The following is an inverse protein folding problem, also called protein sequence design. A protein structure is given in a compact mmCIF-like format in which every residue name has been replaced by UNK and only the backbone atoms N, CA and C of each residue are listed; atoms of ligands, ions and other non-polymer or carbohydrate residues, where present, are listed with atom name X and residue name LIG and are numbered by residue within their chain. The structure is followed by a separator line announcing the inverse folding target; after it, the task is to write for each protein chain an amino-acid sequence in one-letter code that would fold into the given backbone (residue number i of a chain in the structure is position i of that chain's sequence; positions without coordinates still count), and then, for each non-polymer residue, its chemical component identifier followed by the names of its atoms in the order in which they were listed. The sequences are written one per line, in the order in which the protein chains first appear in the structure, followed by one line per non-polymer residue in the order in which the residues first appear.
data_IF_690239361607
#
_entry.id   IF_690239361607
#
_cell.length_a   1.000
_cell.length_b   1.000
_cell.length_c   1.000
_cell.angle_alpha   90.00
_cell.angle_beta   90.00
_cell.angle_gamma   90.00
#
_symmetry.space_group_name_H-M   'P 1'
#
loop_
_entity.id
_entity.type
_entity.pdbx_description
1 polymer ?
#
# COMPACT_ATOMS: atom_id res chain seq x y z
N UNK A 1 16.64 -5.14 0.13
CA UNK A 1 15.91 -4.11 0.24
C UNK A 1 14.73 -4.26 -0.25
N UNK A 2 13.62 -3.44 -0.07
CA UNK A 2 11.83 -3.72 -1.00
C UNK A 2 12.14 -2.80 -2.22
N UNK A 3 11.79 -3.48 -3.38
CA UNK A 3 11.31 -2.66 -4.96
C UNK A 3 9.85 -3.13 -4.98
N UNK A 4 9.81 -2.37 -6.11
CA UNK A 4 8.50 -2.03 -6.76
C UNK A 4 8.11 -1.79 -7.63
N UNK A 5 7.92 -2.42 -8.84
CA UNK A 5 7.23 -2.03 -10.50
C UNK A 5 5.58 -2.13 -10.34
N UNK A 6 5.61 -0.51 -11.18
CA UNK A 6 3.88 -0.13 -11.34
C UNK A 6 3.73 -0.37 -12.65
N UNK A 7 2.81 -0.25 -13.39
CA UNK A 7 2.54 -0.29 -14.91
C UNK A 7 0.87 0.08 -14.68
N UNK A 8 0.50 0.61 -15.49
CA UNK A 8 -1.30 1.05 -15.54
C UNK A 8 -2.37 1.01 -14.40
N UNK A 9 -1.54 1.65 -13.09
CA UNK A 9 -2.21 2.13 -12.04
C UNK A 9 -2.90 3.36 -11.91
N UNK A 10 -4.09 3.52 -11.80
CA UNK A 10 -4.43 4.81 -11.47
C UNK A 10 -3.90 5.78 -12.52
N UNK A 11 -3.32 7.21 -12.14
CA UNK A 11 -1.87 8.11 -12.59
C UNK A 11 -1.21 7.32 -13.18
N UNK A 12 -0.67 6.41 -12.75
CA UNK A 12 1.12 5.63 -13.45
C UNK A 12 0.61 4.90 -14.53
N UNK A 13 1.00 5.28 -15.62
CA UNK A 13 1.02 4.47 -16.55
C UNK A 13 2.05 3.81 -17.30
N UNK A 14 3.04 4.34 -17.53
CA UNK A 14 4.30 3.38 -17.75
C UNK A 14 5.41 2.71 -16.74
N UNK A 15 5.12 3.10 -15.40
CA UNK A 15 5.97 3.11 -14.41
C UNK A 15 7.63 3.86 -13.93
N UNK A 16 7.78 3.15 -13.49
CA UNK A 16 9.47 3.50 -13.65
C UNK A 16 10.60 2.71 -14.90
N UNK A 17 10.88 3.22 -16.16
CA UNK A 17 11.72 3.41 -16.81
C UNK A 17 13.14 2.80 -16.76
N UNK A 18 13.38 2.29 -15.64
CA UNK A 18 14.95 1.77 -15.34
C UNK A 18 14.86 1.13 -14.32
N UNK A 19 15.81 0.21 -14.85
CA UNK A 19 16.26 -1.16 -13.68
C UNK A 19 14.76 -1.86 -13.99
N UNK A 20 14.76 -2.32 -15.03
CA UNK A 20 13.67 -3.44 -15.31
C UNK A 20 12.37 -3.01 -15.09
N UNK A 21 12.34 -1.30 -14.87
CA UNK A 21 10.67 -0.74 -14.14
C UNK A 21 10.74 -1.03 -12.76
N UNK A 22 12.16 -1.92 -12.06
CA UNK A 22 11.66 -1.51 -10.44
C UNK A 22 12.13 -0.42 -10.02
N UNK A 23 11.42 0.34 -9.18
CA UNK A 23 12.28 1.42 -7.83
C UNK A 23 12.35 0.61 -7.05
N UNK A 24 13.63 1.17 -6.86
CA UNK A 24 14.54 0.76 -5.61
C UNK A 24 13.66 1.82 -4.33
N UNK A 25 13.46 0.60 -2.70
CA UNK A 25 13.13 1.73 -1.72
C UNK A 25 14.26 1.87 -1.02
N UNK A 26 14.58 2.74 -0.38
CA UNK A 26 15.97 2.92 0.03
C UNK A 26 15.10 3.82 1.47
N UNK A 27 16.19 3.28 2.47
CA UNK A 27 15.51 3.89 4.02
C UNK A 27 14.95 5.19 4.11
N UNK A 28 15.51 5.83 3.60
CA UNK A 28 14.51 7.61 3.15
C UNK A 28 14.65 7.64 1.60
N UNK A 29 13.14 7.49 1.49
CA UNK A 29 13.08 7.64 -0.27
C UNK A 29 12.13 9.06 -0.37
N UNK A 30 12.43 10.03 -1.45
CA UNK A 30 11.62 11.24 -1.42
C UNK A 30 11.27 11.20 -2.66
N UNK A 31 9.35 11.13 -3.21
CA UNK A 31 9.31 11.09 -3.93
C UNK A 31 8.65 12.58 -4.79
N UNK A 32 9.02 12.96 -5.49
CA UNK A 32 9.56 14.35 -6.11
C UNK A 32 8.52 14.37 -7.46
N UNK A 33 7.52 15.59 -7.93
CA UNK A 33 7.34 15.58 -8.65
C UNK A 33 6.30 16.64 -9.44
N UNK A 34 5.83 16.24 -10.80
CA UNK A 34 4.01 17.81 -10.74
C UNK A 34 3.15 16.83 -10.27
N UNK A 35 1.83 17.54 -9.93
CA UNK A 35 1.03 16.99 -9.54
C UNK A 35 -0.01 16.26 -9.96
N UNK A 36 -0.68 14.67 -9.87
CA UNK A 36 -1.46 14.37 -9.97
C UNK A 36 -0.45 13.32 -10.79
N UNK A 37 0.69 12.97 -10.70
CA UNK A 37 1.47 12.08 -11.04
C UNK A 37 1.58 10.48 -10.43
N UNK A 38 1.02 10.80 -9.75
CA UNK A 38 0.71 9.32 -8.65
C UNK A 38 1.61 8.81 -7.49
N UNK A 39 2.44 10.18 -6.98
CA UNK A 39 3.16 9.82 -5.71
C UNK A 39 2.27 9.51 -4.35
N UNK A 40 1.29 10.10 -4.49
CA UNK A 40 0.44 9.18 -3.27
C UNK A 40 0.16 7.97 -3.48
N UNK A 41 -0.56 7.43 -4.46
CA UNK A 41 -0.47 6.54 -5.64
C UNK A 41 0.33 5.47 -5.33
N UNK A 42 1.51 5.25 -4.93
CA UNK A 42 3.12 5.06 -5.05
C UNK A 42 2.81 4.68 -3.66
N UNK A 43 2.86 5.59 -2.68
CA UNK A 43 2.81 5.61 -1.25
C UNK A 43 1.70 4.90 -0.30
N UNK A 44 0.70 4.90 -1.04
CA UNK A 44 -0.37 3.79 -0.72
C UNK A 44 -0.03 2.70 -0.98
N UNK A 45 0.37 2.00 -2.49
CA UNK A 45 0.57 0.84 -2.58
C UNK A 45 2.34 0.14 -1.72
N UNK A 46 2.75 1.05 -1.81
CA UNK A 46 3.93 0.34 -0.95
C UNK A 46 3.75 -0.03 0.82
N UNK A 47 2.37 1.19 1.31
CA UNK A 47 2.08 1.01 2.58
C UNK A 47 1.49 -0.67 2.85
N UNK A 48 0.42 -0.50 1.28
CA UNK A 48 -0.20 -1.90 1.13
C UNK A 48 0.32 -3.51 0.92
N UNK A 49 1.71 -3.20 0.62
CA UNK A 49 2.21 -4.63 0.72
C UNK A 49 3.29 -4.33 1.61
N UNK A 50 3.61 -3.35 2.08
CA UNK A 50 4.66 -3.73 3.79
C UNK A 50 3.33 -4.24 4.84
N UNK A 51 2.61 -4.06 4.68
CA UNK A 51 1.16 -4.39 5.83
C UNK A 51 1.09 -5.69 5.60
N UNK A 52 0.74 -6.21 3.79
CA UNK A 52 0.42 -7.75 3.94
C UNK A 52 2.04 -8.63 3.90
N UNK A 53 2.93 -8.00 3.35
CA UNK A 53 4.12 -9.02 4.05
C UNK A 53 3.88 -8.91 5.60
N UNK A 54 4.22 -8.16 6.60
CA UNK A 54 3.98 -7.92 8.11
C UNK A 54 2.69 -9.08 8.24
N UNK A 55 1.67 -9.19 7.85
CA UNK A 55 0.05 -10.11 8.13
C UNK A 55 0.53 -11.42 7.71
N UNK A 56 1.40 -11.77 6.33
CA UNK A 56 1.72 -12.94 6.08
C UNK A 56 2.53 -13.71 7.19
N UNK A 57 3.92 -12.83 7.74
CA UNK A 57 5.27 -13.07 8.75
C UNK A 57 4.47 -13.66 9.92
N UNK A 58 3.32 -12.90 10.26
CA UNK A 58 2.55 -13.02 11.41
C UNK A 58 1.66 -13.85 11.19
N UNK A 59 1.54 -15.02 10.24
CA UNK A 59 0.62 -16.02 9.66
C UNK A 59 -1.00 -15.16 10.09
N UNK A 60 -1.32 -14.02 10.19
CA UNK A 60 -2.67 -13.78 10.15
C UNK A 60 -3.26 -13.95 9.09
N UNK A 61 -2.94 -14.55 8.00
CA UNK A 61 -3.37 -14.74 6.82
C UNK A 61 -2.69 -15.74 5.63
N UNK A 62 -2.93 -16.88 5.12
CA UNK A 62 -2.20 -17.38 4.41
C UNK A 62 -1.99 -17.22 2.90
N UNK A 63 -1.26 -17.38 1.89
CA UNK A 63 -1.49 -16.85 0.80
C UNK A 63 -2.42 -16.76 -0.73
N UNK A 64 -3.04 -17.92 -0.04
CA UNK A 64 -3.95 -18.53 -0.74
C UNK A 64 -5.16 -17.68 -0.60
N UNK A 65 -5.42 -16.83 0.30
CA UNK A 65 -6.57 -16.04 1.12
C UNK A 65 -6.50 -14.84 0.33
N UNK A 66 -5.08 -14.80 -0.56
CA UNK A 66 -5.10 -13.33 -0.96
C UNK A 66 -5.81 -13.12 -2.34
N UNK A 67 -7.14 -13.18 -3.02
CA UNK A 67 -7.58 -13.17 -3.88
C UNK A 67 -7.56 -11.72 -4.75
N UNK A 68 -7.51 -11.66 -6.37
CA UNK A 68 -7.74 -10.66 -6.54
C UNK A 68 -8.79 -9.68 -6.12
N UNK A 69 -9.81 -10.04 -5.78
CA UNK A 69 -10.93 -9.51 -4.88
C UNK A 69 -10.93 -9.22 -3.84
N UNK A 70 -10.00 -9.71 -2.88
CA UNK A 70 -9.67 -9.37 -1.69
C UNK A 70 -8.89 -8.49 -1.67
N UNK A 71 -8.12 -8.42 -2.16
CA UNK A 71 -6.77 -7.12 -2.77
C UNK A 71 -7.46 -5.83 -2.84
N UNK A 72 -8.31 -6.19 -4.09
CA UNK A 72 -9.28 -4.83 -4.27
C UNK A 72 -9.78 -4.46 -3.54
N UNK A 73 -10.74 -5.17 -3.06
CA UNK A 73 -11.79 -4.72 -1.73
C UNK A 73 -11.81 -4.66 -0.47
N UNK A 74 -10.46 -5.36 0.01
CA UNK A 74 -10.08 -4.74 1.48
C UNK A 74 -8.57 -3.81 1.16
N UNK A 75 -7.61 -3.93 0.23
CA UNK A 75 -6.29 -3.48 0.81
C UNK A 75 -6.35 -2.44 0.25
N UNK A 76 -6.88 -1.93 -1.25
CA UNK A 76 -6.96 -1.31 -2.06
C UNK A 76 -7.82 -0.49 -1.85
N UNK A 77 -9.12 -1.00 -1.39
CA UNK A 77 -9.77 -0.39 -0.43
C UNK A 77 -9.61 0.83 0.20
N UNK A 78 -9.14 0.32 0.86
CA UNK A 78 -8.48 0.95 2.31
C UNK A 78 -7.94 2.26 2.35
N UNK A 79 -7.02 2.45 0.81
CA UNK A 79 -6.84 3.67 0.82
C UNK A 79 -7.23 4.46 -0.23
N UNK A 80 -8.49 3.99 -0.77
CA UNK A 80 -9.52 4.69 -1.29
C UNK A 80 -8.93 4.34 -2.90
N UNK A 81 -8.01 3.52 -3.39
CA UNK A 81 -7.73 3.30 -4.86
C UNK A 81 -8.61 1.75 -5.31
N UNK A 82 -9.19 1.32 -5.33
CA UNK A 82 -9.82 0.35 -5.45
C UNK A 82 -10.52 0.58 -6.74
N UNK A 83 -10.41 1.64 -7.41
CA UNK A 83 -10.69 1.93 -8.62
C UNK A 83 -9.50 2.00 -9.79
N UNK A 84 -8.50 2.43 -9.29
CA UNK A 84 -6.77 2.21 -10.32
C UNK A 84 -7.19 1.28 -10.88
N UNK A 85 -7.54 -0.10 -10.05
CA UNK A 85 -6.87 -1.52 -10.63
C UNK A 85 -7.64 -1.20 -12.06
N UNK A 86 -7.23 -2.22 -13.03
CA UNK A 86 -7.55 -2.15 -14.71
C UNK A 86 -7.24 -3.53 -15.22
N UNK A 87 -7.59 -3.63 -16.21
CA UNK A 87 -7.59 -5.06 -16.55
C UNK A 87 -5.87 -5.44 -16.87
N UNK A 88 -5.28 -4.32 -17.44
CA UNK A 88 -3.89 -4.26 -18.06
C UNK A 88 -3.22 -3.73 -17.01
N UNK A 89 -3.35 -3.77 -15.39
CA UNK A 89 -2.62 -3.51 -14.49
C UNK A 89 -1.57 -4.55 -13.90
N UNK A 90 -0.53 -4.22 -13.80
CA UNK A 90 0.70 -4.82 -13.44
C UNK A 90 1.77 -4.22 -12.21
N UNK A 91 1.70 -5.21 -11.19
CA UNK A 91 2.17 -4.63 -9.66
C UNK A 91 3.13 -6.19 -9.21
N UNK A 92 4.07 -5.22 -9.63
CA UNK A 92 4.94 -6.30 -8.74
C UNK A 92 5.74 -6.00 -7.61
N UNK A 93 5.66 -6.46 -6.22
CA UNK A 93 6.58 -5.92 -4.54
C UNK A 93 7.28 -6.95 -4.61
N UNK A 94 9.07 -6.72 -4.20
CA UNK A 94 9.49 -7.78 -4.02
C UNK A 94 10.10 -6.99 -2.41
N UNK A 95 9.63 -7.81 -1.46
CA UNK A 95 9.82 -7.55 -0.37
C UNK A 95 11.25 -8.14 0.73
N UNK A 96 11.12 -8.67 1.74
CA UNK A 96 11.90 -8.85 2.52
C UNK A 96 11.63 -10.19 2.69
N UNK A 97 10.65 -10.92 2.94
CA UNK A 97 10.10 -12.21 3.40
C UNK A 97 8.83 -12.66 2.26
N UNK A 98 8.81 -11.80 1.55
CA UNK A 98 7.59 -11.92 0.45
C UNK A 98 7.60 -11.36 -0.71
N UNK A 99 7.43 -12.02 -1.80
CA UNK A 99 7.07 -11.63 -3.09
C UNK A 99 5.58 -11.25 -3.56
N UNK A 100 5.08 -9.92 -4.69
CA UNK A 100 3.59 -10.13 -4.47
C UNK A 100 3.57 -9.75 -6.10
N UNK A 101 3.15 -10.50 -6.92
CA UNK A 101 2.64 -10.11 -7.87
C UNK A 101 1.16 -9.96 -8.62
N UNK A 102 0.56 -8.89 -8.93
CA UNK A 102 -0.50 -8.82 -9.59
C UNK A 102 -0.62 -8.54 -10.76
N UNK A 103 -1.11 -9.05 -12.27
CA UNK A 103 -1.21 -9.22 -13.23
C UNK A 103 -2.00 -10.34 -13.10
N UNK A 104 -3.13 -9.53 -14.71
CA UNK A 104 -3.76 -10.83 -15.14
C UNK A 104 -5.65 -11.15 -14.57
N UNK A 105 -5.72 -10.19 -13.60
CA UNK A 105 -6.64 -10.34 -12.95
C UNK A 105 -6.66 -11.55 -11.66
N UNK A 106 -5.33 -11.54 -11.50
CA UNK A 106 -4.49 -12.72 -10.43
C UNK A 106 -3.68 -12.18 -9.27
N UNK A 107 -3.74 -12.73 -8.29
CA UNK A 107 -2.38 -12.19 -7.10
C UNK A 107 -1.40 -13.48 -7.13
N UNK A 108 -0.63 -13.52 -7.32
CA UNK A 108 0.69 -14.68 -6.41
C UNK A 108 1.45 -13.72 -5.86
N UNK A 109 1.64 -14.66 -4.96
CA UNK A 109 2.65 -14.46 -3.21
C UNK A 109 3.56 -15.77 -3.41
N UNK A 110 4.74 -15.49 -3.43
CA UNK A 110 5.91 -16.14 -3.14
C UNK A 110 6.40 -15.77 -1.83
N UNK A 111 6.76 -16.98 -1.15
CA UNK A 111 7.82 -16.62 0.12
C UNK A 111 9.48 -16.85 -0.47
N UNK A 112 10.11 -15.92 -0.09
CA UNK A 112 10.92 -15.78 -0.02
C UNK A 112 12.39 -15.83 1.16
N UNK A 113 13.18 -16.25 1.30
CA UNK A 113 14.60 -17.03 2.53
C UNK A 113 15.29 -15.66 2.99
N UNK A 114 14.34 -14.07 3.49
CA UNK A 114 15.07 -12.96 4.06
C UNK A 114 14.74 -13.12 5.24
N UNK A 115 15.52 -12.29 5.85
CA UNK A 115 16.03 -11.98 7.34
C UNK A 115 15.36 -11.10 7.62
N UNK A 116 13.25 -11.07 7.64
CA UNK A 116 12.75 -10.45 8.14
C UNK A 116 12.70 -9.76 9.52
N UNK A 117 13.03 -8.51 9.60
CA UNK A 117 12.72 -7.55 11.18
C UNK A 117 11.33 -7.18 11.02
N UNK A 118 10.68 -7.60 12.33
CA UNK A 118 9.06 -7.13 12.08
C UNK A 118 8.95 -5.62 12.43
N UNK A 119 8.76 -4.73 11.48
CA UNK A 119 9.16 -3.19 11.33
C UNK A 119 7.40 -2.44 12.18
N UNK A 120 7.59 -1.65 12.91
CA UNK A 120 6.24 -0.17 13.13
C UNK A 120 6.01 0.51 12.05
N UNK A 121 5.09 -0.04 11.57
CA UNK A 121 4.39 0.74 10.54
C UNK A 121 3.15 1.46 10.37
N UNK A 122 3.35 2.69 10.04
CA UNK A 122 2.74 3.73 9.96
C UNK A 122 2.37 4.77 8.70
N UNK A 123 1.21 4.94 8.14
CA UNK A 123 0.82 5.46 6.71
C UNK A 123 0.07 6.97 7.35
N UNK A 124 0.71 8.10 7.00
CA UNK A 124 0.11 8.95 7.19
C UNK A 124 -0.49 9.78 5.99
N UNK A 125 -1.68 10.13 5.79
CA UNK A 125 -2.36 10.22 4.59
C UNK A 125 -2.17 11.71 4.41
N UNK A 126 -2.04 12.45 3.14
CA UNK A 126 -1.97 13.28 2.68
C UNK A 126 -3.00 14.44 3.17
N UNK A 127 -4.55 14.16 3.29
CA UNK A 127 -5.74 14.29 3.60
C UNK A 127 -5.97 14.60 4.98
N UNK A 128 -4.69 14.29 6.13
CA UNK A 128 -4.59 15.19 8.22
C UNK A 128 -5.16 15.91 8.32
N UNK A 129 -4.85 17.18 7.96
CA UNK A 129 -5.66 18.44 7.71
C UNK A 129 -6.86 18.40 7.87
N UNK A 130 -7.78 17.51 7.39
CA UNK A 130 -9.07 17.35 7.27
C UNK A 130 -9.75 16.93 9.00
N UNK A 131 -8.40 16.02 9.71
CA UNK A 131 -9.05 15.62 11.19
C UNK A 131 -9.66 16.54 11.97
N UNK A 132 -9.36 17.82 11.72
CA UNK A 132 -9.75 19.08 12.70
C UNK A 132 -11.23 19.32 12.30
N UNK A 133 -11.45 19.10 11.27
CA UNK A 133 -12.60 19.37 10.64
C UNK A 133 -13.84 18.53 10.47
N UNK A 134 -13.36 17.33 10.24
CA UNK A 134 -14.55 16.28 10.47
C UNK A 134 -15.36 16.09 11.89
N UNK A 135 -16.22 15.91 11.46
CA UNK A 135 -17.20 15.91 13.06
C UNK A 135 -17.04 14.00 13.08
N UNK A 136 -17.00 13.77 14.30
CA UNK A 136 -16.80 12.02 14.66
C UNK A 136 -18.14 11.79 14.19
N UNK A 137 -18.52 10.75 13.19
CA UNK A 137 -19.66 10.40 12.50
C UNK A 137 -18.97 8.92 12.37
N UNK A 138 -19.46 8.06 12.57
CA UNK A 138 -19.07 6.19 11.76
C UNK A 138 -19.84 6.07 10.01
N UNK A 139 -20.04 6.99 9.42
CA UNK A 139 -20.23 7.08 8.05
C UNK A 139 -19.04 7.79 7.46
N UNK A 140 -18.68 8.26 8.35
CA UNK A 140 -17.21 9.41 7.47
C UNK A 140 -16.19 8.06 7.52
N UNK A 141 -16.21 7.34 8.55
CA UNK A 141 -14.66 6.74 9.18
C UNK A 141 -14.43 5.09 7.94
N UNK A 142 -15.95 4.51 7.56
CA UNK A 142 -15.45 3.86 6.30
C UNK A 142 -15.20 4.57 4.98
N UNK A 143 -15.07 5.47 4.45
CA UNK A 143 -14.96 6.20 3.71
C UNK A 143 -13.41 6.55 3.60
N UNK A 144 -13.04 6.74 4.64
CA UNK A 144 -11.46 7.25 4.99
C UNK A 144 -11.05 6.54 6.44
N UNK A 145 -10.66 5.20 6.17
CA UNK A 145 -10.28 4.69 6.88
C UNK A 145 -8.68 4.54 7.45
N UNK A 146 -7.94 4.93 6.51
CA UNK A 146 -7.07 5.43 6.73
C UNK A 146 -6.71 6.41 7.37
N UNK A 147 -7.49 7.74 7.44
CA UNK A 147 -7.36 8.57 8.10
C UNK A 147 -7.78 8.33 9.83
N UNK A 148 -8.75 7.50 10.03
CA UNK A 148 -9.06 7.41 11.34
C UNK A 148 -8.29 6.58 11.94
N UNK A 149 -7.68 5.46 11.07
CA UNK A 149 -6.61 4.66 11.74
C UNK A 149 -5.55 5.32 12.28
N UNK A 150 -4.94 6.36 11.45
CA UNK A 150 -4.01 7.54 12.05
C UNK A 150 -4.32 8.71 12.79
N UNK A 151 -5.78 8.74 12.97
CA UNK A 151 -6.06 9.57 14.64
C UNK A 151 -5.96 8.41 15.25
N UNK A 152 -6.81 7.48 15.08
CA UNK A 152 -6.57 6.62 16.75
C UNK A 152 -5.12 6.39 17.32
N UNK A 153 -4.16 5.91 16.15
CA UNK A 153 -2.87 6.09 16.93
C UNK A 153 -2.36 7.25 17.35
N UNK A 154 -2.33 8.30 17.05
CA UNK A 154 -1.96 9.58 17.05
C UNK A 154 -3.27 9.79 18.72
N UNK A 155 -3.82 9.69 18.51
CA UNK A 155 -4.13 9.77 19.96
C UNK A 155 -4.19 8.43 20.88
N UNK A 156 -3.61 7.70 21.11
CA UNK A 156 -2.89 6.58 21.72
C UNK A 156 -1.60 7.50 21.63
N UNK A 157 -0.89 8.02 20.83
CA UNK A 157 0.92 8.06 21.19
C UNK A 157 0.32 9.66 22.04
N UNK A 158 -0.76 11.07 21.95
CA UNK A 158 -0.28 11.78 23.10
C UNK A 158 -0.71 11.03 24.56
N UNK A 159 -1.09 9.94 24.90
CA UNK A 159 -1.62 9.61 25.90
C UNK A 159 -0.43 8.83 26.88
N UNK A 160 0.42 8.81 26.15
CA UNK A 160 2.10 8.61 26.43
C UNK A 160 2.99 10.14 26.79
#
# INVERSE_FOLDING_TARGET
MAKIKIRNFGPISTGFNENDGYMEIYPVTVLIGNQATGKSTFAKLYSTFTWLEKALVREDFYPEDLTIEEFKNTYLKYHSIQSYLHENTHIEYIGTAYKFEIANNTVNVDKLDGDYIKPKICYAPSERNLISTIPNSARISDILRNLFTYLDDYDKAKKY
#
